data_IF_334190982001
#
_entry.id   IF_334190982001
#
_cell.length_a   1.000
_cell.length_b   1.000
_cell.length_c   1.000
_cell.angle_alpha   90.00
_cell.angle_beta   90.00
_cell.angle_gamma   90.00
#
_symmetry.space_group_name_H-M   'P 1'
#
loop_
_entity.id
_entity.type
_entity.pdbx_description
1 polymer ?
#
# COMPACT_ATOMS: atom_id res chain seq x y z
N UNK A 1 13.39 -58.44 28.01
CA UNK A 1 13.36 -57.72 27.63
C UNK A 1 14.27 -56.74 26.24
N UNK A 2 13.64 -57.50 25.07
CA UNK A 2 13.58 -55.68 24.29
C UNK A 2 14.07 -54.95 23.79
N UNK A 3 15.19 -54.65 22.49
CA UNK A 3 14.72 -54.54 21.72
C UNK A 3 15.38 -54.21 20.28
N UNK A 4 15.43 -54.55 18.89
CA UNK A 4 16.69 -54.22 18.44
C UNK A 4 16.42 -52.22 18.21
N UNK A 5 17.06 -52.14 17.09
CA UNK A 5 17.37 -50.12 16.39
C UNK A 5 18.49 -50.12 15.74
N UNK A 6 19.49 -50.91 15.07
CA UNK A 6 20.14 -50.30 14.07
C UNK A 6 19.10 -48.84 13.16
N UNK A 7 20.19 -47.86 12.69
CA UNK A 7 19.93 -46.50 12.03
C UNK A 7 21.05 -46.34 11.86
N UNK A 8 21.39 -47.07 10.52
CA UNK A 8 21.80 -45.95 8.99
C UNK A 8 21.54 -44.36 8.95
N UNK A 9 22.65 -44.16 8.43
CA UNK A 9 23.04 -42.75 7.92
C UNK A 9 22.47 -42.78 6.53
N UNK A 10 21.72 -41.79 6.13
CA UNK A 10 21.17 -41.26 4.70
C UNK A 10 20.29 -40.27 5.29
N UNK A 11 20.55 -39.21 4.75
CA UNK A 11 20.95 -38.71 3.12
C UNK A 11 20.10 -36.61 3.51
N UNK A 12 21.70 -36.05 3.07
CA UNK A 12 21.46 -35.10 2.24
C UNK A 12 19.99 -34.71 1.53
N UNK A 13 19.95 -33.57 2.01
CA UNK A 13 19.23 -32.36 1.27
C UNK A 13 18.28 -32.91 -0.46
N UNK A 14 17.04 -31.85 0.39
CA UNK A 14 16.08 -31.80 -0.95
C UNK A 14 15.40 -30.30 0.00
N UNK A 15 15.65 -29.26 0.33
CA UNK A 15 15.01 -28.02 0.57
C UNK A 15 15.15 -26.93 -0.98
N UNK A 16 13.54 -27.80 -1.82
CA UNK A 16 13.21 -26.95 -3.28
C UNK A 16 11.82 -27.08 -3.60
N UNK A 17 10.95 -26.44 -2.52
CA UNK A 17 9.64 -26.20 -3.02
C UNK A 17 9.30 -24.90 -3.05
N UNK A 18 10.04 -23.98 -4.08
CA UNK A 18 9.49 -22.72 -4.53
C UNK A 18 8.06 -22.65 -4.83
N UNK A 19 7.59 -22.40 -3.50
CA UNK A 19 5.90 -21.62 -3.47
C UNK A 19 5.34 -20.62 -4.97
N UNK A 20 5.10 -20.83 -6.04
CA UNK A 20 4.68 -20.13 -7.06
C UNK A 20 3.57 -19.23 -6.45
N UNK A 21 3.73 -17.88 -5.62
CA UNK A 21 2.69 -17.39 -5.15
C UNK A 21 2.39 -16.30 -6.24
N UNK A 22 2.05 -16.37 -7.66
CA UNK A 22 1.39 -15.25 -7.77
C UNK A 22 1.25 -14.15 -7.69
N UNK A 23 1.90 -13.56 -6.60
CA UNK A 23 1.11 -12.41 -6.33
C UNK A 23 0.73 -11.13 -7.57
N UNK A 24 -0.66 -11.08 -7.36
CA UNK A 24 -1.29 -10.17 -8.20
C UNK A 24 -0.38 -8.70 -8.55
N UNK A 25 -0.69 -8.30 -9.92
CA UNK A 25 -0.18 -7.19 -10.46
C UNK A 25 -1.11 -5.78 -10.01
N UNK A 26 -0.97 -5.84 -8.46
CA UNK A 26 -2.01 -4.99 -8.04
C UNK A 26 -1.20 -3.67 -8.19
N UNK A 27 -1.28 -2.63 -9.41
CA UNK A 27 -0.49 -1.58 -9.74
C UNK A 27 -1.10 -0.44 -8.46
N UNK A 28 0.49 -1.03 -6.80
CA UNK A 28 0.52 -0.06 -6.39
C UNK A 28 0.99 1.36 -6.33
N UNK A 29 0.33 1.84 -7.50
CA UNK A 29 0.42 3.60 -7.40
C UNK A 29 -0.68 3.87 -6.44
N UNK A 30 -0.07 3.66 -5.39
CA UNK A 30 -1.15 4.43 -4.19
C UNK A 30 -0.14 5.47 -4.16
N UNK A 31 -1.19 6.53 -5.05
CA UNK A 31 -0.86 8.46 -4.68
C UNK A 31 -0.55 8.79 -3.40
N UNK A 32 0.69 9.09 -2.92
CA UNK A 32 0.74 9.68 -1.46
C UNK A 32 -0.56 10.65 -1.20
N UNK A 33 -1.50 10.00 -0.29
CA UNK A 33 -2.87 10.26 0.18
C UNK A 33 -2.66 11.79 0.44
N UNK A 34 -3.54 13.23 -0.11
CA UNK A 34 -3.09 14.04 -0.04
C UNK A 34 -3.93 14.86 1.53
N UNK A 35 -2.71 15.74 1.65
CA UNK A 35 -2.87 16.30 3.24
C UNK A 35 -4.77 16.43 3.08
N UNK A 36 -5.71 16.17 3.91
CA UNK A 36 -7.22 16.57 3.80
C UNK A 36 -6.92 18.07 4.29
N UNK A 37 -8.37 19.36 3.62
CA UNK A 37 -8.24 20.82 4.22
C UNK A 37 -9.40 20.63 5.53
N UNK A 38 -8.82 21.60 5.92
CA UNK A 38 -9.70 22.10 7.01
C UNK A 38 -11.22 21.45 6.99
N UNK A 39 -11.69 21.69 6.31
CA UNK A 39 -13.32 21.65 6.16
C UNK A 39 -13.58 20.13 5.39
N UNK A 40 -12.51 19.86 4.99
CA UNK A 40 -13.09 17.94 5.24
C UNK A 40 -13.01 17.27 6.38
N UNK A 41 -12.49 17.81 7.30
CA UNK A 41 -12.74 17.20 8.65
C UNK A 41 -13.74 17.70 10.00
N UNK A 42 -14.04 19.25 9.32
CA UNK A 42 -14.77 19.74 10.63
C UNK A 42 -15.54 19.83 10.07
N UNK A 43 -16.23 20.32 8.75
CA UNK A 43 -17.64 20.91 8.04
C UNK A 43 -18.57 20.37 8.37
N UNK A 44 -18.41 18.66 8.40
CA UNK A 44 -19.78 18.76 8.65
C UNK A 44 -20.06 17.76 10.01
N UNK A 45 -20.63 17.79 10.95
CA UNK A 45 -20.81 17.48 11.98
C UNK A 45 -22.15 16.77 12.33
N UNK A 46 -21.97 14.80 13.01
CA UNK A 46 -21.08 14.56 13.94
C UNK A 46 -20.01 14.89 12.64
N UNK A 47 -18.93 14.41 13.24
CA UNK A 47 -17.48 13.86 12.39
C UNK A 47 -16.57 12.19 12.78
N UNK A 48 -16.79 11.53 12.37
CA UNK A 48 -15.83 10.21 12.71
C UNK A 48 -14.51 10.32 12.61
N UNK A 49 -13.77 11.85 12.43
CA UNK A 49 -12.41 11.86 12.77
C UNK A 49 -12.46 11.93 14.61
N UNK A 50 -11.56 11.44 15.10
CA UNK A 50 -11.00 11.77 16.32
C UNK A 50 -10.48 13.04 16.95
N UNK A 51 -10.54 13.11 18.15
CA UNK A 51 -10.28 14.63 18.57
C UNK A 51 -9.26 15.15 17.95
N UNK A 52 -7.91 14.35 18.35
CA UNK A 52 -6.44 15.18 17.58
C UNK A 52 -6.83 15.37 15.99
N UNK A 53 -7.26 14.72 15.55
CA UNK A 53 -7.53 15.17 13.86
C UNK A 53 -8.62 16.53 13.80
N UNK A 54 -9.79 16.77 14.57
CA UNK A 54 -10.29 17.77 14.64
C UNK A 54 -9.76 19.03 15.10
N UNK A 55 -8.98 18.95 15.89
CA UNK A 55 -8.03 19.87 16.60
C UNK A 55 -6.47 20.55 15.63
N UNK A 56 -6.21 19.20 15.40
CA UNK A 56 -5.22 19.73 14.06
C UNK A 56 -6.04 20.20 12.51
N UNK A 57 -7.23 20.25 12.26
CA UNK A 57 -8.14 21.15 11.50
C UNK A 57 -8.07 22.16 11.93
N UNK A 58 -8.72 22.67 12.87
CA UNK A 58 -9.33 23.45 13.25
C UNK A 58 -7.65 24.88 13.19
N UNK A 59 -6.52 24.30 14.21
CA UNK A 59 -5.05 24.62 13.88
C UNK A 59 -4.56 25.48 13.01
N UNK A 60 -4.86 24.29 11.43
CA UNK A 60 -4.59 24.78 10.39
C UNK A 60 -5.43 25.47 9.75
N UNK A 61 -6.73 25.98 10.28
CA UNK A 61 -7.45 26.62 9.67
C UNK A 61 -7.44 28.17 10.00
N UNK A 62 -6.87 28.19 11.33
CA UNK A 62 -5.81 29.83 11.62
C UNK A 62 -4.80 29.62 11.43
N UNK A 63 -4.65 29.16 10.18
CA UNK A 63 -2.96 29.31 9.60
C UNK A 63 -1.63 28.99 10.22
N UNK A 64 -1.97 28.07 11.35
CA UNK A 64 -0.99 27.64 12.26
C UNK A 64 -0.51 26.01 11.59
N UNK A 65 0.99 26.20 11.43
CA UNK A 65 1.73 25.40 10.86
C UNK A 65 2.93 24.67 12.28
N UNK A 66 3.25 23.28 11.64
CA UNK A 66 3.76 22.19 12.73
C UNK A 66 5.35 22.55 12.37
N UNK A 67 6.04 22.25 13.23
CA UNK A 67 7.50 22.63 13.58
C UNK A 67 8.54 21.52 12.57
N UNK A 68 7.31 20.35 12.43
CA UNK A 68 7.87 19.36 11.36
C UNK A 68 7.50 19.15 9.82
N UNK A 69 6.85 20.59 9.44
CA UNK A 69 6.03 20.90 8.22
C UNK A 69 7.36 20.86 6.72
N UNK A 70 7.93 21.54 6.68
CA UNK A 70 8.68 21.47 5.86
C UNK A 70 9.77 19.89 5.45
N UNK A 71 9.75 19.32 6.98
CA UNK A 71 10.18 17.60 6.70
C UNK A 71 9.01 17.15 6.01
N UNK A 72 8.19 17.20 6.57
CA UNK A 72 7.15 16.89 5.82
C UNK A 72 7.16 16.87 3.89
N UNK A 73 7.09 17.98 3.68
CA UNK A 73 7.25 18.51 2.46
C UNK A 73 8.79 17.93 1.84
N UNK A 74 9.49 18.02 2.35
CA UNK A 74 10.62 17.03 1.93
C UNK A 74 10.86 15.86 1.86
N UNK A 75 9.98 15.12 3.02
CA UNK A 75 9.81 13.87 2.51
C UNK A 75 8.44 13.03 1.43
N UNK A 76 7.98 14.11 1.23
CA UNK A 76 6.67 13.98 0.17
C UNK A 76 7.68 14.28 -1.15
N UNK A 77 8.38 14.97 -1.28
CA UNK A 77 9.27 14.91 -2.83
C UNK A 77 10.22 14.24 -2.79
N UNK A 78 11.14 13.84 -2.13
CA UNK A 78 11.95 12.31 -1.67
C UNK A 78 10.95 11.23 -2.23
N UNK A 79 9.74 10.87 -1.64
CA UNK A 79 8.70 9.86 -2.16
C UNK A 79 7.64 9.90 -3.50
N UNK A 80 8.03 11.33 -4.25
CA UNK A 80 7.64 11.50 -5.15
C UNK A 80 8.92 10.95 -6.34
N UNK A 81 9.82 11.33 -6.23
CA UNK A 81 11.18 11.13 -6.51
C UNK A 81 11.43 9.75 -7.19
N UNK A 82 10.80 9.14 -6.57
CA UNK A 82 11.05 7.29 -5.75
C UNK A 82 9.90 6.60 -7.24
N UNK A 83 10.68 6.56 -8.45
CA UNK A 83 10.10 5.68 -9.54
C UNK A 83 10.59 3.76 -9.69
N UNK A 84 9.69 3.04 -9.14
CA UNK A 84 9.96 1.52 -9.19
C UNK A 84 9.20 1.28 -10.15
N UNK A 85 10.43 0.63 -11.47
CA UNK A 85 10.00 -0.33 -12.21
C UNK A 85 9.37 -1.76 -11.88
N UNK A 86 8.94 -2.39 -12.53
CA UNK A 86 8.01 -4.24 -12.39
C UNK A 86 8.98 -5.12 -13.21
N UNK A 87 10.37 -5.69 -12.81
CA UNK A 87 11.22 -6.71 -13.46
C UNK A 87 10.23 -7.95 -13.61
N UNK A 88 10.09 -8.77 -14.88
CA UNK A 88 10.09 -10.34 -15.58
C UNK A 88 11.16 -10.77 -15.46
N UNK A 89 11.35 -11.37 -14.61
CA UNK A 89 12.55 -12.90 -14.41
C UNK A 89 12.11 -14.26 -15.65
N UNK A 90 10.96 -13.97 -15.54
CA UNK A 90 10.08 -15.55 -16.48
C UNK A 90 11.38 -15.35 -17.97
N UNK A 91 11.00 -14.23 -18.95
CA UNK A 91 11.69 -14.35 -20.36
C UNK A 91 13.17 -15.01 -20.46
N UNK A 92 13.70 -14.40 -19.28
CA UNK A 92 15.32 -14.80 -19.00
C UNK A 92 15.18 -16.17 -18.45
N UNK A 93 15.06 -16.86 -17.86
CA UNK A 93 14.67 -17.76 -16.73
C UNK A 93 14.42 -19.00 -18.33
N UNK A 94 13.68 -18.74 -19.04
CA UNK A 94 12.83 -19.37 -19.81
C UNK A 94 14.09 -19.63 -21.03
N UNK A 95 14.77 -18.31 -21.46
CA UNK A 95 16.18 -18.25 -22.58
C UNK A 95 17.11 -19.70 -22.11
N UNK A 96 17.09 -19.31 -21.04
CA UNK A 96 18.67 -20.06 -20.14
C UNK A 96 18.34 -21.91 -20.44
N UNK A 97 16.79 -21.84 -19.84
CA UNK A 97 16.32 -23.26 -19.98
C UNK A 97 16.29 -24.20 -21.78
N UNK A 98 16.11 -23.15 -22.38
CA UNK A 98 15.46 -23.47 -23.69
C UNK A 98 17.03 -23.85 -24.26
N UNK A 99 18.61 -22.74 -24.23
CA UNK A 99 19.77 -22.94 -24.91
C UNK A 99 20.43 -23.90 -24.13
N UNK A 100 20.38 -24.47 -22.58
CA UNK A 100 20.79 -25.56 -22.04
C UNK A 100 20.19 -26.57 -22.76
N UNK A 101 19.23 -26.80 -22.64
CA UNK A 101 18.23 -27.93 -23.54
C UNK A 101 18.46 -28.65 -24.93
N UNK A 102 18.94 -27.30 -25.55
CA UNK A 102 19.39 -27.47 -27.28
C UNK A 102 21.01 -28.15 -26.81
N UNK A 103 21.84 -27.80 -26.15
CA UNK A 103 23.18 -27.80 -25.86
C UNK A 103 22.98 -28.90 -26.05
N UNK A 104 22.38 -29.53 -24.93
CA UNK A 104 22.43 -31.33 -24.26
C UNK A 104 21.81 -31.95 -26.06
N UNK A 105 20.83 -31.97 -26.66
CA UNK A 105 20.29 -32.54 -27.96
C UNK A 105 22.14 -32.44 -28.86
N UNK A 106 22.43 -31.20 -28.73
CA UNK A 106 23.33 -31.32 -29.88
C UNK A 106 24.71 -32.05 -29.61
N UNK A 107 24.84 -32.16 -27.94
CA UNK A 107 26.13 -33.32 -27.51
C UNK A 107 25.91 -34.39 -28.09
N UNK A 108 24.73 -34.72 -27.57
CA UNK A 108 24.01 -35.81 -27.87
C UNK A 108 24.22 -36.62 -29.65
N UNK A 109 24.16 -35.52 -30.37
CA UNK A 109 23.61 -35.71 -32.07
C UNK A 109 25.40 -35.60 -32.16
N UNK A 110 26.37 -35.00 -31.61
CA UNK A 110 27.79 -34.91 -32.17
C UNK A 110 28.15 -36.44 -31.61
N UNK A 111 27.80 -36.83 -30.67
CA UNK A 111 28.29 -37.89 -29.76
C UNK A 111 27.88 -38.95 -30.52
N UNK A 112 27.10 -39.30 -30.83
CA UNK A 112 26.41 -40.35 -32.03
C UNK A 112 27.25 -40.37 -33.54
N UNK A 113 27.14 -39.08 -33.91
CA UNK A 113 27.75 -38.58 -35.55
C UNK A 113 29.32 -39.50 -35.36
N UNK A 114 30.05 -39.12 -34.53
CA UNK A 114 31.36 -38.84 -33.97
C UNK A 114 31.31 -41.18 -33.74
N UNK A 115 30.60 -41.56 -33.17
CA UNK A 115 30.61 -43.16 -33.13
C UNK A 115 30.43 -43.57 -34.34
N UNK A 116 29.12 -42.94 -35.30
CA UNK A 116 28.92 -43.61 -36.76
C UNK A 116 30.74 -43.34 -37.72
N UNK A 117 31.17 -42.34 -37.29
CA UNK A 117 32.30 -42.32 -38.54
C UNK A 117 33.44 -43.15 -37.95
N UNK A 118 33.72 -43.46 -36.77
CA UNK A 118 34.24 -44.43 -36.02
C UNK A 118 33.96 -45.71 -36.70
N UNK A 119 33.28 -46.36 -36.35
CA UNK A 119 32.49 -47.79 -36.71
C UNK A 119 32.60 -47.28 -38.90
N UNK A 120 32.54 -46.54 -39.32
CA UNK A 120 32.54 -46.69 -40.99
C UNK A 120 34.56 -46.88 -40.91
N UNK A 121 34.55 -46.16 -40.62
CA UNK A 121 36.86 -46.16 -40.71
C UNK A 121 37.09 -47.82 -40.23
N UNK A 122 36.41 -48.15 -38.89
CA UNK A 122 36.90 -49.59 -38.19
C UNK A 122 36.56 -50.65 -39.76
N UNK A 123 35.69 -50.57 -40.54
CA UNK A 123 35.09 -51.40 -41.45
C UNK A 123 35.46 -51.03 -43.26
N UNK A 124 36.63 -49.79 -43.04
CA UNK A 124 37.00 -49.38 -43.97
C UNK A 124 36.09 -49.01 -45.81
N UNK A 125 34.46 -48.32 -44.97
CA UNK A 125 33.69 -47.54 -45.58
C UNK A 125 33.98 -46.06 -45.67
N UNK A 126 33.31 -45.70 -46.55
CA UNK A 126 32.87 -44.48 -46.66
C UNK A 126 32.63 -43.49 -45.91
N UNK A 127 33.28 -42.36 -44.83
CA UNK A 127 32.38 -42.08 -44.17
C UNK A 127 32.82 -40.32 -44.07
N UNK A 128 32.65 -39.93 -45.58
CA UNK A 128 32.85 -38.28 -46.00
C UNK A 128 31.26 -37.62 -45.32
N UNK A 129 30.72 -38.14 -46.01
CA UNK A 129 29.61 -37.57 -45.37
C UNK A 129 28.74 -37.41 -44.22
N UNK A 130 29.10 -38.83 -43.49
CA UNK A 130 29.10 -38.41 -41.49
C UNK A 130 30.21 -37.46 -41.39
N UNK A 131 31.26 -36.93 -41.90
CA UNK A 131 32.40 -36.78 -41.08
C UNK A 131 31.86 -34.89 -41.63
N UNK A 132 31.38 -34.56 -42.59
CA UNK A 132 30.42 -33.43 -43.18
C UNK A 132 29.29 -33.15 -41.71
N UNK A 133 28.52 -34.38 -41.58
CA UNK A 133 27.47 -33.95 -40.75
C UNK A 133 27.63 -33.70 -39.50
N UNK A 134 29.18 -34.56 -38.61
CA UNK A 134 30.02 -33.96 -37.39
C UNK A 134 30.11 -32.81 -37.58
N UNK A 135 30.87 -32.18 -38.10
CA UNK A 135 31.38 -30.69 -38.52
C UNK A 135 30.21 -29.70 -38.48
N UNK A 136 28.84 -29.97 -39.36
CA UNK A 136 27.69 -28.95 -38.98
C UNK A 136 27.40 -29.22 -37.67
N UNK A 137 27.43 -30.50 -37.08
CA UNK A 137 26.45 -30.29 -35.98
C UNK A 137 27.31 -30.41 -34.70
N UNK A 138 29.11 -30.04 -34.84
CA UNK A 138 30.13 -29.17 -34.03
C UNK A 138 30.01 -27.53 -34.33
N UNK A 139 29.53 -27.40 -35.21
CA UNK A 139 29.21 -25.80 -35.70
C UNK A 139 27.89 -25.45 -34.65
N UNK A 140 27.45 -26.11 -35.08
CA UNK A 140 25.57 -25.62 -34.35
C UNK A 140 26.00 -25.76 -32.57
N UNK A 141 26.62 -26.59 -32.08
CA UNK A 141 26.53 -27.11 -31.26
C UNK A 141 27.68 -25.55 -30.41
N UNK A 142 28.62 -25.36 -30.89
CA UNK A 142 29.84 -24.39 -30.52
C UNK A 142 28.58 -22.84 -30.91
N UNK A 143 27.57 -22.49 -31.64
CA UNK A 143 26.99 -21.83 -31.62
C UNK A 143 25.51 -21.28 -30.76
N UNK A 144 24.71 -22.69 -30.20
CA UNK A 144 24.25 -23.08 -29.14
C UNK A 144 25.01 -22.63 -27.61
N UNK A 145 26.33 -22.72 -27.66
CA UNK A 145 27.09 -22.68 -26.26
C UNK A 145 27.23 -21.32 -26.24
N UNK A 146 27.69 -20.89 -27.61
CA UNK A 146 27.80 -18.90 -27.43
C UNK A 146 26.13 -17.94 -26.85
N UNK A 147 25.12 -18.81 -27.51
CA UNK A 147 23.59 -18.16 -27.24
C UNK A 147 23.40 -18.73 -25.88
N UNK A 148 23.75 -19.74 -25.73
CA UNK A 148 23.57 -20.33 -23.73
C UNK A 148 24.34 -18.88 -22.90
N UNK A 149 25.93 -18.49 -23.26
CA UNK A 149 26.09 -17.81 -21.98
C UNK A 149 25.51 -16.32 -22.40
N UNK A 150 25.27 -15.96 -23.70
CA UNK A 150 23.91 -14.79 -23.60
C UNK A 150 22.97 -14.61 -23.22
N UNK A 151 22.10 -16.07 -23.52
CA UNK A 151 21.08 -15.98 -22.10
C UNK A 151 21.26 -15.89 -20.77
N UNK A 152 22.77 -16.51 -20.15
CA UNK A 152 23.04 -16.27 -18.86
C UNK A 152 22.74 -15.03 -18.74
N UNK A 153 23.95 -14.90 -19.42
CA UNK A 153 24.22 -12.81 -18.91
C UNK A 153 23.18 -12.06 -19.42
N UNK A 154 22.41 -12.52 -20.07
CA UNK A 154 20.66 -11.55 -20.16
C UNK A 154 19.91 -11.83 -19.07
N UNK A 155 19.74 -12.91 -17.92
CA UNK A 155 19.46 -13.44 -16.76
C UNK A 155 19.86 -12.76 -15.24
N UNK A 156 21.23 -12.60 -15.29
CA UNK A 156 21.89 -11.72 -14.56
C UNK A 156 21.71 -10.58 -14.28
N UNK A 157 21.74 -9.70 -15.88
CA UNK A 157 21.52 -8.47 -15.83
C UNK A 157 19.93 -8.33 -14.91
N UNK A 158 19.04 -9.32 -15.57
CA UNK A 158 17.48 -9.18 -15.32
C UNK A 158 17.59 -9.15 -13.89
N UNK A 159 18.42 -10.11 -13.23
CA UNK A 159 18.33 -10.57 -11.68
C UNK A 159 18.55 -8.95 -10.84
N UNK A 160 19.90 -8.34 -11.83
CA UNK A 160 20.41 -7.44 -10.91
C UNK A 160 19.40 -6.18 -11.02
N UNK A 161 18.66 -5.80 -11.96
CA UNK A 161 17.80 -5.18 -11.87
C UNK A 161 16.51 -5.29 -11.37
N UNK A 162 16.00 -6.54 -10.92
CA UNK A 162 14.79 -6.76 -9.83
C UNK A 162 15.37 -6.44 -8.30
N UNK A 163 16.76 -6.73 -8.47
CA UNK A 163 17.43 -6.97 -7.00
C UNK A 163 17.01 -5.20 -6.80
N UNK A 164 17.34 -3.90 -7.96
CA UNK A 164 17.62 -2.63 -7.61
C UNK A 164 16.06 -2.31 -7.21
N UNK A 165 15.10 -3.05 -8.35
CA UNK A 165 13.85 -2.73 -8.47
C UNK A 165 13.34 -3.19 -6.77
N UNK A 166 13.93 -3.86 -6.38
CA UNK A 166 13.32 -4.91 -4.79
C UNK A 166 13.75 -3.50 -3.92
N UNK A 167 15.05 -2.93 -3.90
CA UNK A 167 15.82 -1.97 -2.68
C UNK A 167 14.82 -0.82 -3.15
N UNK A 168 14.62 -0.17 -4.28
CA UNK A 168 13.34 0.90 -4.36
C UNK A 168 12.49 0.57 -3.86
N UNK A 169 11.47 -0.56 -3.99
CA UNK A 169 10.25 -0.31 -3.64
C UNK A 169 10.75 -1.08 -1.69
N UNK A 170 11.94 -1.04 -1.16
CA UNK A 170 12.12 -0.84 0.08
C UNK A 170 12.51 0.52 0.49
N UNK A 171 12.84 1.02 0.06
CA UNK A 171 13.26 2.72 0.47
C UNK A 171 11.93 3.30 0.49
N UNK A 172 11.05 3.23 -0.31
CA UNK A 172 9.86 3.57 -1.22
C UNK A 172 9.17 3.62 0.45
N UNK A 173 9.00 2.25 0.96
CA UNK A 173 8.27 1.63 1.83
C UNK A 173 8.32 2.63 3.15
N UNK A 174 9.68 2.58 3.43
CA UNK A 174 10.69 3.58 4.52
C UNK A 174 10.21 4.55 4.51
N UNK A 175 10.11 5.44 3.68
CA UNK A 175 10.00 6.59 3.32
C UNK A 175 8.55 6.99 3.86
N UNK A 176 7.16 6.27 3.28
CA UNK A 176 6.30 5.86 3.31
C UNK A 176 6.09 6.11 4.93
N UNK A 177 6.51 5.23 5.57
CA UNK A 177 5.95 5.25 6.61
C UNK A 177 6.77 6.65 7.84
N UNK A 178 8.08 6.82 7.34
CA UNK A 178 8.64 7.95 7.96
C UNK A 178 7.61 9.33 7.93
N UNK A 179 6.87 9.37 6.79
CA UNK A 179 6.21 10.25 5.99
C UNK A 179 4.58 10.20 7.42
N UNK A 180 4.10 9.05 7.39
CA UNK A 180 2.99 9.00 8.40
C UNK A 180 3.50 8.92 9.50
N UNK A 181 4.82 8.95 10.23
CA UNK A 181 5.20 9.08 11.52
C UNK A 181 5.06 10.51 11.76
N UNK A 182 5.79 11.56 10.72
CA UNK A 182 6.16 13.08 10.85
C UNK A 182 4.39 13.38 10.68
N UNK A 183 3.55 12.86 9.83
CA UNK A 183 2.12 13.48 9.94
C UNK A 183 0.78 13.04 11.27
N UNK A 184 1.61 11.94 11.86
CA UNK A 184 1.15 11.80 13.38
C UNK A 184 1.51 13.06 14.63
N UNK A 185 3.00 13.26 14.39
CA UNK A 185 3.67 14.17 15.19
C UNK A 185 3.38 15.64 14.88
N UNK A 186 2.96 15.99 13.72
CA UNK A 186 2.53 17.08 13.15
C UNK A 186 1.04 17.83 13.78
N UNK A 187 -0.07 16.52 13.67
CA UNK A 187 -1.43 16.61 13.97
C UNK A 187 -1.22 16.84 15.84
N UNK A 188 -0.48 16.24 16.51
CA UNK A 188 0.35 15.90 18.11
C UNK A 188 0.19 17.57 18.50
N UNK A 189 1.50 18.00 17.49
CA UNK A 189 1.92 20.24 18.25
C UNK A 189 0.76 20.36 17.57
N UNK A 190 0.21 20.80 16.53
CA UNK A 190 -0.88 21.31 15.85
C UNK A 190 -2.40 21.06 17.02
N UNK A 191 -2.11 19.74 17.27
CA UNK A 191 -3.92 19.67 18.89
C UNK A 191 -3.21 20.22 19.91
N UNK A 192 -2.26 19.90 20.42
CA UNK A 192 -1.47 20.45 21.44
C UNK A 192 -1.67 22.16 21.81
N UNK A 193 -1.38 23.04 20.35
CA UNK A 193 -1.10 24.48 20.11
C UNK A 193 -2.31 24.90 20.54
N UNK A 194 -3.73 24.52 20.14
CA UNK A 194 -4.48 24.84 20.62
C UNK A 194 -5.91 24.27 21.08
N UNK A 195 -5.12 23.61 22.25
CA UNK A 195 -5.95 22.86 23.63
C UNK A 195 -6.48 23.56 24.50
N UNK A 196 -5.70 24.67 25.02
CA UNK A 196 -6.05 25.64 25.69
C UNK A 196 -7.49 26.31 24.99
N UNK A 197 -7.09 26.49 23.53
CA UNK A 197 -8.55 27.16 23.52
C UNK A 197 -9.75 26.25 23.38
N UNK A 198 -9.31 24.97 23.42
CA UNK A 198 -10.79 24.03 22.88
C UNK A 198 -10.95 23.68 24.52
N UNK A 199 -10.31 24.02 25.25
CA UNK A 199 -10.57 23.50 26.59
C UNK A 199 -11.81 24.98 27.42
N UNK A 200 -11.23 26.02 26.81
CA UNK A 200 -12.36 27.17 27.05
C UNK A 200 -13.59 27.08 26.30
N UNK A 201 -13.39 26.48 25.17
CA UNK A 201 -14.90 26.67 24.23
C UNK A 201 -15.61 25.39 24.89
N UNK A 202 -15.46 24.68 25.45
CA UNK A 202 -16.33 23.93 25.93
C UNK A 202 -17.00 24.17 26.97
N UNK A 203 -17.23 25.16 27.93
CA UNK A 203 -17.36 26.06 28.95
C UNK A 203 -18.58 26.39 28.22
N UNK A 204 -18.71 26.71 26.55
CA UNK A 204 -19.87 27.61 25.57
C UNK A 204 -20.54 26.72 25.28
N UNK A 205 -20.32 25.39 24.48
CA UNK A 205 -20.97 24.65 24.12
C UNK A 205 -21.68 23.46 24.55
N UNK A 206 -22.52 22.81 23.87
CA UNK A 206 -23.83 22.12 24.34
C UNK A 206 -23.67 20.53 24.69
N UNK A 207 -23.48 20.40 26.06
CA UNK A 207 -23.18 19.55 26.74
C UNK A 207 -21.39 19.26 26.95
N UNK A 208 -20.74 20.52 26.89
CA UNK A 208 -19.23 21.02 26.94
C UNK A 208 -19.36 20.92 28.71
N UNK A 209 -18.16 19.71 29.29
CA UNK A 209 -17.49 19.90 30.32
C UNK A 209 -15.78 20.60 30.26
N UNK A 210 -15.93 21.19 30.74
CA UNK A 210 -14.08 22.01 30.32
C UNK A 210 -13.26 20.57 31.74
N UNK A 211 -13.74 20.17 32.84
CA UNK A 211 -13.43 18.89 33.64
C UNK A 211 -13.11 17.85 33.22
N UNK A 212 -13.71 17.33 32.24
CA UNK A 212 -13.78 16.43 31.01
C UNK A 212 -12.92 16.35 30.28
N UNK A 213 -12.17 17.47 29.81
CA UNK A 213 -11.44 17.71 28.69
C UNK A 213 -9.97 16.94 29.46
N UNK A 214 -9.08 17.17 30.66
CA UNK A 214 -8.49 16.39 30.79
C UNK A 214 -7.23 17.56 30.32
N UNK A 215 -5.94 17.15 31.04
CA UNK A 215 -4.62 18.12 30.64
C UNK A 215 -4.01 17.95 29.15
N UNK A 216 -4.19 16.59 28.21
CA UNK A 216 -3.77 17.04 26.98
C UNK A 216 -5.46 16.11 25.92
N UNK A 217 -5.14 16.34 24.49
CA UNK A 217 -6.26 15.54 23.66
C UNK A 217 -6.68 14.75 23.85
N UNK A 218 -5.56 13.25 24.40
CA UNK A 218 -5.82 12.26 24.71
C UNK A 218 -6.65 11.97 26.04
N UNK A 219 -6.55 12.27 27.05
CA UNK A 219 -7.18 12.32 28.38
C UNK A 219 -8.76 13.23 28.44
N UNK A 220 -9.11 13.43 26.87
CA UNK A 220 -10.23 13.95 26.92
C UNK A 220 -11.86 12.97 27.17
N UNK A 221 -12.38 12.90 27.83
CA UNK A 221 -13.43 11.81 28.65
C UNK A 221 -14.72 12.33 28.21
N UNK A 222 -14.97 13.50 27.50
CA UNK A 222 -16.32 14.01 27.52
C UNK A 222 -17.22 13.50 26.18
N UNK A 223 -18.29 14.65 25.98
CA UNK A 223 -19.26 13.79 24.95
C UNK A 223 -18.61 13.88 23.40
N UNK A 224 -18.41 13.04 22.85
CA UNK A 224 -18.13 13.49 21.62
C UNK A 224 -18.51 14.38 20.46
N UNK A 225 -19.89 14.90 20.47
CA UNK A 225 -20.38 15.69 19.81
C UNK A 225 -19.87 17.36 20.60
N UNK A 226 -20.35 17.23 21.97
CA UNK A 226 -19.74 18.74 22.36
C UNK A 226 -18.32 18.73 21.98
N UNK A 227 -17.38 17.88 22.19
CA UNK A 227 -15.82 17.83 21.61
C UNK A 227 -15.88 18.44 20.00
N UNK A 228 -16.48 18.09 19.54
CA UNK A 228 -16.62 18.69 17.72
C UNK A 228 -17.40 19.61 17.57
N UNK A 229 -18.16 20.19 17.99
CA UNK A 229 -18.59 21.48 18.62
C UNK A 229 -17.68 22.47 18.57
N UNK A 230 -17.08 22.22 20.04
CA UNK A 230 -15.79 23.24 20.62
C UNK A 230 -14.99 23.44 19.79
N UNK A 231 -14.63 22.52 19.02
CA UNK A 231 -13.05 22.25 17.70
C UNK A 231 -13.73 23.15 16.72
N UNK A 232 -15.58 22.88 16.32
CA UNK A 232 -15.18 24.41 15.42
C UNK A 232 -15.53 25.16 15.39
N UNK A 233 -16.00 25.40 16.95
CA UNK A 233 -16.10 26.89 17.86
C UNK A 233 -14.45 27.45 17.25
N UNK A 234 -13.38 26.98 17.70
CA UNK A 234 -12.52 27.59 17.72
C UNK A 234 -11.58 27.83 16.12
N UNK A 235 -12.01 26.80 15.30
CA UNK A 235 -11.44 27.22 13.61
C UNK A 235 -11.67 28.53 12.84
N UNK A 236 -11.07 28.55 12.24
CA UNK A 236 -11.72 29.40 11.07
C UNK A 236 -11.88 28.83 9.30
N UNK A 237 -13.28 28.97 9.37
CA UNK A 237 -13.94 28.10 8.01
C UNK A 237 -14.10 29.67 7.87
N UNK A 238 -14.20 29.04 6.43
CA UNK A 238 -14.86 29.95 5.40
C UNK A 238 -15.67 28.83 4.49
N UNK A 239 -16.14 28.25 5.05
CA UNK A 239 -17.45 26.95 4.44
C UNK A 239 -17.51 27.06 5.12
N UNK A 240 -19.71 27.21 5.30
CA UNK A 240 -20.75 26.71 5.80
C UNK A 240 -20.08 25.22 6.55
N UNK A 241 -20.62 25.35 7.70
CA UNK A 241 -20.84 23.94 8.71
C UNK A 241 -22.29 23.45 9.06
N UNK A 242 -22.35 21.60 7.77
CA UNK A 242 -23.13 21.23 8.21
C UNK A 242 -23.42 20.52 9.61
N UNK A 243 -24.70 21.04 9.90
CA UNK A 243 -25.11 19.74 11.30
C UNK A 243 -26.16 18.63 10.75
N UNK A 244 -26.32 17.68 11.58
CA UNK A 244 -26.91 16.48 10.93
C UNK A 244 -27.17 15.63 12.34
N UNK A 245 -28.49 14.83 12.52
CA UNK A 245 -28.78 14.41 13.64
C UNK A 245 -28.41 15.11 14.99
N UNK A 246 -27.95 14.28 16.03
CA UNK A 246 -27.24 14.46 17.63
C UNK A 246 -26.84 16.12 17.63
N UNK A 247 -25.53 16.20 16.12
CA UNK A 247 -25.47 17.64 16.14
C UNK A 247 -25.85 18.96 16.11
N UNK A 248 -27.08 18.95 15.30
CA UNK A 248 -28.49 19.34 15.30
C UNK A 248 -28.59 19.33 16.45
N UNK A 249 -29.47 18.75 17.33
CA UNK A 249 -30.28 18.32 17.99
C UNK A 249 -30.09 19.13 19.46
N UNK A 250 -28.59 19.04 19.66
CA UNK A 250 -27.58 19.38 20.80
C UNK A 250 -27.66 20.82 20.50
N UNK A 251 -27.33 21.47 19.48
CA UNK A 251 -27.41 22.95 19.22
C UNK A 251 -28.93 23.50 19.23
N UNK A 252 -29.83 22.76 18.85
CA UNK A 252 -31.30 23.22 19.31
C UNK A 252 -31.71 23.50 20.40
N UNK A 253 -31.34 22.48 20.99
CA UNK A 253 -31.83 22.76 22.38
C UNK A 253 -31.41 23.73 23.66
N UNK A 254 -30.32 24.11 22.71
CA UNK A 254 -28.95 25.19 23.35
C UNK A 254 -29.91 26.62 24.11
N UNK A 255 -31.03 26.61 23.12
CA UNK A 255 -31.24 28.28 22.96
C UNK A 255 -29.95 29.16 22.66
N UNK A 256 -29.47 29.23 21.71
CA UNK A 256 -28.61 30.17 21.40
C UNK A 256 -28.38 29.97 19.49
N UNK A 257 -28.20 30.69 19.07
CA UNK A 257 -28.16 31.27 17.74
C UNK A 257 -26.77 29.94 17.22
N UNK A 258 -27.10 28.72 16.53
CA UNK A 258 -25.94 27.99 16.03
C UNK A 258 -24.25 28.75 15.47
N UNK A 259 -24.47 30.13 14.60
CA UNK A 259 -23.68 31.06 14.46
C UNK A 259 -22.77 31.54 15.91
N UNK A 260 -23.73 31.87 16.77
CA UNK A 260 -23.08 32.74 18.03
C UNK A 260 -21.86 31.38 18.72
N UNK A 261 -22.95 30.78 18.74
CA UNK A 261 -22.14 29.31 19.51
C UNK A 261 -20.92 28.40 18.34
N UNK A 262 -20.88 28.42 17.01
CA UNK A 262 -19.79 28.01 16.45
C UNK A 262 -18.68 29.57 15.34
N UNK A 263 -19.11 30.22 16.13
CA UNK A 263 -18.29 31.50 15.69
C UNK A 263 -18.09 31.31 14.08
N UNK A 264 -18.82 30.73 13.23
CA UNK A 264 -18.79 31.03 12.28
C UNK A 264 -19.95 31.65 11.39
N UNK A 265 -20.15 32.37 9.76
CA UNK A 265 -20.42 33.22 9.00
C UNK A 265 -21.70 32.29 8.57
N UNK A 266 -21.65 31.11 8.36
CA UNK A 266 -22.67 29.89 7.49
C UNK A 266 -22.88 28.72 8.76
N UNK A 267 -24.06 28.24 8.88
CA UNK A 267 -24.17 26.93 9.53
C UNK A 267 -25.98 26.78 8.73
N UNK A 268 -25.66 25.42 8.48
CA UNK A 268 -26.79 24.48 7.99
C UNK A 268 -27.37 23.29 8.57
N UNK A 269 -28.11 23.25 8.84
CA UNK A 269 -29.21 22.56 9.70
C UNK A 269 -29.64 21.52 8.59
N UNK A 270 -29.12 20.28 8.38
CA UNK A 270 -29.12 19.31 7.29
C UNK A 270 -30.41 18.15 8.11
N UNK A 271 -31.52 18.48 8.13
CA UNK A 271 -32.53 17.40 8.41
C UNK A 271 -32.46 16.25 7.33
N UNK A 272 -31.95 14.88 8.24
CA UNK A 272 -31.94 14.05 7.42
C UNK A 272 -33.33 13.24 7.71
N UNK A 273 -34.48 13.01 6.52
CA UNK A 273 -35.62 12.79 6.55
C UNK A 273 -35.97 11.68 7.63
N UNK A 274 -36.20 11.13 8.62
CA UNK A 274 -36.41 10.25 9.09
C UNK A 274 -36.83 8.97 8.51
N UNK A 275 -35.72 8.23 8.38
CA UNK A 275 -35.93 6.41 8.40
C UNK A 275 -37.06 5.88 9.33
N UNK A 276 -38.34 6.77 8.97
CA UNK A 276 -39.58 6.36 9.93
C UNK A 276 -40.00 6.25 8.82
N UNK A 277 -40.67 4.92 7.96
CA UNK A 277 -41.68 4.88 7.02
C UNK A 277 -41.79 3.63 6.77
N UNK A 278 -41.24 2.35 7.82
CA UNK A 278 -41.46 0.79 7.46
C UNK A 278 -43.47 0.23 8.13
N UNK A 279 -43.85 1.17 6.89
CA UNK A 279 -45.29 0.08 7.39
C UNK A 279 -46.32 1.03 5.90
N UNK A 280 -47.29 0.06 5.50
CA UNK A 280 -48.39 0.61 4.64
C UNK A 280 -48.52 0.52 3.45
N UNK A 281 -47.79 -0.38 2.95
CA UNK A 281 -48.46 -0.68 1.14
C UNK A 281 -49.42 -2.27 0.90
N UNK A 282 -50.84 -2.30 1.74
CA UNK A 282 -51.73 -2.88 1.15
C UNK A 282 -51.82 -3.37 -0.09
N UNK A 283 -51.45 -4.56 -0.47
CA UNK A 283 -51.77 -5.15 -1.56
C UNK A 283 -53.45 -5.44 -1.65
N UNK A 284 -54.75 -4.83 -2.22
CA UNK A 284 -55.46 -5.49 -2.32
C UNK A 284 -55.85 -6.34 -3.53
N UNK A 285 -56.17 -7.47 -3.53
CA UNK A 285 -56.20 -8.32 -4.56
C UNK A 285 -56.01 -9.85 -4.53
N UNK A 286 -56.55 -11.33 -4.85
CA UNK A 286 -57.98 -11.11 -5.62
C UNK A 286 -58.50 -12.65 -5.33
N UNK A 287 -59.83 -12.64 -5.43
CA UNK A 287 -60.15 -14.18 -5.64
C UNK A 287 -60.16 -15.46 -4.32
N UNK A 288 -61.05 -15.76 -4.14
CA UNK A 288 -62.19 -16.52 -4.76
C UNK A 288 -63.30 -16.59 -3.28
#
# INVERSE_FOLDING_TARGET
MTGAGSRSSRSDREDGEDASTGADGRTESALVEARPKPSGVIGELPTDAGLRRQLAAAARSRGRTATVADEIDEIESELAAIEVESVDLTPARRRVAETTGEIERLKERVAALRGDARARRAVDADADETLNDLEAAAAELSAAQTEAIAAEQALERARAEAARARDERRRRLRIRDRLRNRRRAARRELAESVYSEFRRALTVVPAGDPNAAGAEPDAYDGDPIAASLAATRIAALDTPIELRGDAARAVEAADRSARSLLRTADVRVVDTPDEAGGSGGSASGSER
#
